data_IF_198724401850
#
_entry.id   IF_198724401850
#
_cell.length_a   1.000
_cell.length_b   1.000
_cell.length_c   1.000
_cell.angle_alpha   90.00
_cell.angle_beta   90.00
_cell.angle_gamma   90.00
#
_symmetry.space_group_name_H-M   'P 1'
#
loop_
_entity.id
_entity.type
_entity.pdbx_description
1 polymer ?
#
# COMPACT_ATOMS: atom_id res chain seq x y z
N UNK A 1 23.24 1.86 18.13
CA UNK A 1 22.66 2.56 17.46
C UNK A 1 22.86 3.72 17.06
N UNK A 2 22.96 3.77 15.62
CA UNK A 2 23.70 4.56 14.75
C UNK A 2 22.87 6.12 14.43
N UNK A 3 23.17 6.71 14.80
CA UNK A 3 21.90 8.05 14.56
C UNK A 3 22.31 8.37 13.29
N UNK A 4 21.30 8.37 12.24
CA UNK A 4 21.52 8.81 10.53
C UNK A 4 21.56 10.81 11.02
N UNK A 5 22.86 10.70 10.10
CA UNK A 5 23.91 11.92 10.37
C UNK A 5 22.69 13.24 9.50
N UNK A 6 22.21 14.39 10.48
CA UNK A 6 21.12 15.26 10.09
C UNK A 6 21.63 15.99 8.63
N UNK A 7 20.59 16.08 7.94
CA UNK A 7 20.44 16.35 6.31
C UNK A 7 19.36 16.37 5.32
N UNK A 8 19.38 16.56 4.54
CA UNK A 8 18.27 16.06 3.60
C UNK A 8 18.82 14.64 2.80
N UNK A 9 17.64 13.78 2.91
CA UNK A 9 18.32 12.83 2.51
C UNK A 9 18.03 12.68 0.55
N UNK A 10 19.19 11.87 0.27
CA UNK A 10 19.90 12.15 -1.54
C UNK A 10 18.59 11.61 -2.40
N UNK A 11 17.74 11.31 -1.24
CA UNK A 11 16.40 10.79 -1.96
C UNK A 11 15.37 10.91 -1.17
N UNK A 12 14.26 11.86 -1.62
CA UNK A 12 12.83 12.30 -0.87
C UNK A 12 12.48 10.90 -0.15
N UNK A 13 12.25 10.90 1.23
CA UNK A 13 11.18 10.20 1.80
C UNK A 13 10.37 10.11 1.41
N UNK A 14 9.82 11.09 0.52
CA UNK A 14 8.28 11.10 0.36
C UNK A 14 8.25 11.26 -1.65
N UNK A 15 7.42 10.13 -2.05
CA UNK A 15 7.70 9.92 -2.97
C UNK A 15 6.42 11.44 -4.01
N UNK A 16 7.32 11.91 -4.84
CA UNK A 16 6.05 13.03 -5.18
C UNK A 16 4.80 12.43 -5.68
N UNK A 17 4.95 11.23 -6.07
CA UNK A 17 3.22 10.90 -7.21
C UNK A 17 3.04 10.19 -6.40
N UNK A 18 2.81 9.91 -4.68
CA UNK A 18 2.40 9.51 -3.98
C UNK A 18 0.33 9.36 -4.28
N UNK A 19 -0.44 8.69 -4.57
CA UNK A 19 -1.86 9.26 -3.99
C UNK A 19 -1.93 10.30 -2.91
N UNK A 20 -3.18 11.19 -2.82
CA UNK A 20 -3.58 11.88 -1.23
C UNK A 20 -3.86 10.38 -0.84
N UNK A 21 -3.02 9.99 0.39
CA UNK A 21 -3.69 8.56 1.25
C UNK A 21 -4.78 9.10 1.90
N UNK A 22 -5.18 10.10 2.02
CA UNK A 22 -6.42 10.45 2.75
C UNK A 22 -7.65 10.23 1.89
N UNK A 23 -7.20 9.75 0.63
CA UNK A 23 -8.29 9.83 -0.34
C UNK A 23 -8.67 8.11 -0.01
N UNK A 24 -10.18 7.94 0.66
CA UNK A 24 -10.72 7.43 0.84
C UNK A 24 -11.85 6.45 0.11
N UNK A 25 -11.46 5.40 -0.81
CA UNK A 25 -12.76 5.07 -1.61
C UNK A 25 -14.53 4.46 -0.73
N UNK A 26 -15.29 4.56 -0.94
CA UNK A 26 -16.54 4.54 0.30
C UNK A 26 -16.78 2.74 0.48
N UNK A 27 -16.17 2.13 -0.16
CA UNK A 27 -15.76 0.98 -0.14
C UNK A 27 -15.46 -0.02 -1.37
N UNK A 28 -15.55 -0.96 -1.40
CA UNK A 28 -14.82 -2.35 -2.35
C UNK A 28 -16.64 -2.62 -2.64
N UNK A 29 -16.99 -2.91 -3.42
CA UNK A 29 -18.29 -3.37 -4.06
C UNK A 29 -18.80 -5.29 -3.80
N UNK A 30 -17.95 -5.55 -3.81
CA UNK A 30 -17.71 -7.93 -3.60
C UNK A 30 -17.54 -7.42 -1.91
N UNK A 31 -17.05 -6.96 -0.91
CA UNK A 31 -16.84 -6.78 0.20
C UNK A 31 -17.31 -5.83 1.24
N UNK A 32 -17.57 -4.82 0.51
CA UNK A 32 -18.13 -3.44 1.44
C UNK A 32 -16.98 -3.29 2.82
N UNK A 33 -15.40 -3.84 2.09
CA UNK A 33 -14.46 -3.02 3.21
C UNK A 33 -14.25 -1.47 2.63
N UNK A 34 -14.24 -0.31 3.47
CA UNK A 34 -13.15 0.60 3.18
C UNK A 34 -11.94 1.06 2.78
N UNK A 35 -11.45 1.56 1.35
CA UNK A 35 -10.20 1.25 0.85
C UNK A 35 -9.48 2.26 1.60
N UNK A 36 -8.57 2.62 1.51
CA UNK A 36 -7.90 3.54 1.75
C UNK A 36 -6.64 3.96 -0.12
N UNK A 37 -6.46 5.03 -0.71
CA UNK A 37 -5.47 5.25 -1.76
C UNK A 37 -6.73 5.18 -3.22
N UNK A 38 -7.85 5.57 -2.75
CA UNK A 38 -9.11 6.15 -4.07
C UNK A 38 -8.62 5.13 -4.64
N UNK A 39 -8.96 4.97 -6.12
CA UNK A 39 -9.49 4.03 -7.42
C UNK A 39 -8.03 3.55 -7.43
N UNK A 40 -7.17 3.84 -7.08
CA UNK A 40 -5.57 3.03 -6.99
C UNK A 40 -5.29 2.00 -5.98
N UNK A 41 -5.88 2.37 -4.90
CA UNK A 41 -6.55 1.09 -3.82
C UNK A 41 -7.29 0.49 -3.83
N UNK A 42 -7.90 0.91 -4.45
CA UNK A 42 -9.53 -0.16 -5.07
C UNK A 42 -9.04 -1.24 -6.37
N UNK A 43 -7.99 -0.69 -6.81
CA UNK A 43 -7.80 -1.64 -8.20
C UNK A 43 -7.06 -2.53 -7.44
N UNK A 44 -6.46 -2.06 -6.76
CA UNK A 44 -5.06 -3.09 -6.10
C UNK A 44 -5.68 -4.31 -4.76
N UNK A 45 -6.46 -3.71 -4.20
CA UNK A 45 -7.23 -4.46 -3.28
C UNK A 45 -8.30 -5.41 -4.42
N UNK A 46 -9.03 -5.19 -4.95
CA UNK A 46 -9.54 -6.16 -6.07
C UNK A 46 -8.78 -7.42 -6.84
N UNK A 47 -7.08 -6.76 -6.97
CA UNK A 47 -5.86 -7.87 -7.53
C UNK A 47 -5.65 -8.89 -6.56
N UNK A 48 -5.97 -8.32 -5.31
CA UNK A 48 -5.23 -9.18 -3.83
C UNK A 48 -5.95 -9.64 -2.90
N UNK A 49 -7.30 -9.35 -3.23
CA UNK A 49 -8.15 -10.01 -2.38
C UNK A 49 -9.51 -10.64 -2.83
N UNK A 50 -9.69 -10.42 -4.23
CA UNK A 50 -10.68 -10.98 -4.94
C UNK A 50 -10.28 -11.87 -6.27
N UNK A 51 -8.88 -11.85 -6.50
CA UNK A 51 -8.46 -12.82 -7.59
C UNK A 51 -8.19 -14.38 -7.30
N UNK A 52 -9.13 -15.06 -7.49
CA UNK A 52 -9.09 -16.73 -7.34
C UNK A 52 -8.01 -16.98 -7.46
N UNK A 53 -7.25 -16.42 -8.66
CA UNK A 53 -5.48 -17.48 -8.57
C UNK A 53 -4.97 -17.24 -7.68
N UNK A 54 -4.82 -18.24 -6.96
CA UNK A 54 -4.10 -17.89 -5.09
C UNK A 54 -2.86 -16.86 -5.06
N UNK A 55 -3.03 -15.99 -4.07
CA UNK A 55 -1.81 -14.84 -3.99
C UNK A 55 -0.26 -15.10 -4.53
N UNK A 56 -0.38 -14.22 -5.34
CA UNK A 56 0.86 -15.14 -6.52
C UNK A 56 2.07 -14.27 -5.41
N UNK A 57 2.01 -13.64 -4.40
CA UNK A 57 2.69 -12.81 -4.05
C UNK A 57 3.85 -14.16 -2.45
N UNK A 58 5.20 -14.09 -3.27
CA UNK A 58 6.06 -15.23 -1.75
C UNK A 58 5.74 -14.31 -0.54
N UNK A 59 5.08 -15.90 0.09
CA UNK A 59 5.25 -15.58 1.86
C UNK A 59 6.65 -15.01 2.60
N UNK A 60 6.92 -13.76 2.89
CA UNK A 60 8.29 -13.69 3.86
C UNK A 60 7.96 -14.58 5.05
N UNK A 61 9.25 -15.05 5.30
CA UNK A 61 9.06 -15.73 7.03
C UNK A 61 9.66 -14.86 7.47
N UNK A 62 8.90 -14.33 8.86
CA UNK A 62 9.46 -13.69 9.49
C UNK A 62 9.74 -14.39 10.88
N UNK A 63 11.02 -14.59 10.90
CA UNK A 63 11.34 -15.30 12.20
C UNK A 63 12.01 -14.07 12.99
N UNK A 64 10.98 -14.28 14.18
CA UNK A 64 10.61 -13.73 15.07
C UNK A 64 11.63 -13.80 16.49
#
# INVERSE_FOLDING_TARGET
MSRAAPGPHPHPLTPADLPSGDEWWHGCPACHLPIQGGSAGLTAHRRTVHTSAGDPRTPINVQL
#
